data_IF_266351317024
#
_entry.id   IF_266351317024
#
_cell.length_a   1.000
_cell.length_b   1.000
_cell.length_c   1.000
_cell.angle_alpha   90.00
_cell.angle_beta   90.00
_cell.angle_gamma   90.00
#
_symmetry.space_group_name_H-M   'P 1'
#
loop_
_entity.id
_entity.type
_entity.pdbx_description
1 polymer ?
#
# COMPACT_ATOMS: atom_id res chain seq x y z
N UNK A 1 -0.78 4.97 -2.01
CA UNK A 1 -1.20 3.52 -1.76
C UNK A 1 -0.75 2.79 -0.39
N UNK A 2 -1.92 2.32 0.67
CA UNK A 2 -1.21 2.04 1.64
C UNK A 2 -2.18 0.61 1.77
N UNK A 3 -1.61 -1.16 2.42
CA UNK A 3 -2.02 -2.06 2.62
C UNK A 3 -1.27 -2.48 3.88
N UNK A 4 -2.38 -3.32 4.28
CA UNK A 4 -2.05 -3.67 6.10
C UNK A 4 -1.35 -5.45 5.62
N UNK A 5 -0.43 -5.90 6.44
CA UNK A 5 -0.31 -6.94 6.85
C UNK A 5 -0.86 -7.58 8.01
N UNK A 6 -0.69 -9.05 7.88
CA UNK A 6 -1.71 -9.49 8.80
C UNK A 6 -0.90 -10.95 9.19
N UNK A 7 -0.43 -11.57 10.64
CA UNK A 7 0.29 -12.69 10.72
C UNK A 7 -0.74 -14.01 10.16
N UNK A 8 -0.67 -14.71 9.38
CA UNK A 8 -1.24 -15.98 9.15
C UNK A 8 -0.56 -16.88 8.92
N UNK A 9 -1.08 -18.31 8.50
CA UNK A 9 -0.48 -19.71 8.52
C UNK A 9 -0.28 -19.52 6.56
N UNK A 10 -0.89 -18.86 5.72
CA UNK A 10 -0.57 -18.79 4.36
C UNK A 10 1.56 -18.37 4.27
N UNK A 11 1.75 -18.93 3.26
CA UNK A 11 2.87 -17.94 2.60
C UNK A 11 2.55 -17.02 1.13
N UNK A 12 2.68 -15.46 1.17
CA UNK A 12 2.06 -14.65 0.54
C UNK A 12 3.01 -15.14 -0.82
N UNK A 13 2.56 -15.58 -1.78
CA UNK A 13 3.19 -16.15 -3.05
C UNK A 13 3.73 -14.42 -3.68
N UNK A 14 3.03 -13.82 -3.54
CA UNK A 14 3.31 -12.25 -4.03
C UNK A 14 5.27 -11.78 -3.58
N UNK A 15 4.85 -11.63 -2.20
CA UNK A 15 6.19 -10.87 -1.61
C UNK A 15 7.35 -11.98 -1.06
N UNK A 16 6.83 -13.22 -1.62
CA UNK A 16 8.04 -14.13 -1.33
C UNK A 16 9.33 -14.23 -2.28
N UNK A 17 8.81 -13.35 -3.38
CA UNK A 17 10.00 -12.86 -4.76
C UNK A 17 11.21 -11.91 -4.04
N UNK A 18 10.20 -11.05 -3.42
CA UNK A 18 11.31 -10.01 -2.37
C UNK A 18 11.93 -10.57 -1.03
N UNK A 19 11.43 -11.47 -0.65
CA UNK A 19 11.21 -12.23 0.76
C UNK A 19 12.80 -13.09 0.81
N UNK A 20 12.44 -13.49 -0.31
CA UNK A 20 14.02 -14.79 -0.79
C UNK A 20 14.90 -14.32 -0.91
N UNK A 21 15.49 -12.47 -1.10
CA UNK A 21 16.05 -11.67 -1.30
C UNK A 21 17.03 -10.70 -0.52
N UNK A 22 15.80 -10.44 0.35
CA UNK A 22 16.31 -9.59 1.87
C UNK A 22 17.55 -10.08 2.52
N UNK A 23 17.96 -11.70 2.72
CA UNK A 23 19.09 -12.08 3.63
C UNK A 23 20.31 -11.67 2.43
N UNK A 24 20.32 -11.18 1.36
CA UNK A 24 21.53 -10.60 0.94
C UNK A 24 21.95 -8.95 0.82
N UNK A 25 20.79 -8.11 1.15
CA UNK A 25 21.02 -7.03 1.41
C UNK A 25 21.02 -6.35 2.93
N UNK A 26 21.17 -7.08 4.21
CA UNK A 26 20.99 -7.07 5.11
C UNK A 26 21.31 -5.84 6.11
N UNK A 27 22.41 -5.24 5.63
CA UNK A 27 23.13 -4.13 5.86
C UNK A 27 22.35 -2.30 5.55
N UNK A 28 22.01 -1.58 5.66
CA UNK A 28 22.04 -0.03 5.15
C UNK A 28 22.79 0.10 4.31
N UNK A 29 22.50 0.82 3.23
CA UNK A 29 23.10 0.86 1.97
C UNK A 29 23.38 -0.32 0.82
N UNK A 30 22.99 -1.82 1.41
CA UNK A 30 23.14 -2.47 0.54
C UNK A 30 22.04 -2.53 -0.79
N UNK A 31 22.73 -3.32 -2.04
CA UNK A 31 22.02 -3.06 -3.14
C UNK A 31 21.95 -4.23 -3.75
N UNK A 32 21.01 -4.92 -4.69
CA UNK A 32 20.88 -6.02 -5.23
C UNK A 32 20.11 -6.03 -6.64
N UNK A 33 21.05 -6.17 -7.31
CA UNK A 33 19.74 -6.19 -9.18
C UNK A 33 19.40 -7.64 -8.79
N UNK A 34 18.20 -7.60 -8.86
CA UNK A 34 17.15 -8.72 -8.99
C UNK A 34 17.24 -9.47 -10.80
N UNK A 35 17.44 -10.74 -11.10
CA UNK A 35 17.14 -11.22 -12.19
C UNK A 35 15.80 -11.61 -12.28
N UNK A 36 14.69 -11.08 -11.58
CA UNK A 36 13.11 -12.08 -11.38
C UNK A 36 12.02 -10.74 -12.12
N UNK A 37 10.92 -10.61 -12.71
CA UNK A 37 9.88 -10.34 -12.90
C UNK A 37 9.19 -10.76 -12.02
N UNK A 38 7.90 -10.15 -11.96
CA UNK A 38 6.95 -10.50 -11.03
C UNK A 38 6.09 -9.10 -11.00
N UNK A 39 4.49 -9.06 -11.04
CA UNK A 39 3.72 -8.17 -11.40
C UNK A 39 3.45 -7.29 -9.85
N UNK A 40 3.29 -6.24 -10.22
CA UNK A 40 2.76 -5.42 -8.51
C UNK A 40 2.01 -5.93 -8.21
N UNK A 41 0.38 -6.35 -8.94
CA UNK A 41 -0.56 -6.91 -8.46
C UNK A 41 -0.24 -8.41 -7.91
N UNK A 42 0.86 -8.58 -8.36
CA UNK A 42 0.72 -10.37 -7.00
C UNK A 42 1.39 -9.81 -5.80
N UNK A 43 2.25 -8.84 -5.92
CA UNK A 43 1.99 -8.60 -4.41
C UNK A 43 1.06 -8.33 -3.07
N UNK A 44 0.27 -7.82 -4.29
CA UNK A 44 -1.59 -7.32 -3.19
C UNK A 44 -2.36 -8.75 -2.98
N UNK A 45 -1.62 -9.72 -3.35
CA UNK A 45 -2.66 -11.02 -3.26
C UNK A 45 -4.16 -10.80 -3.61
N UNK A 46 -4.98 -11.54 -2.78
CA UNK A 46 -6.84 -11.44 -3.55
C UNK A 46 -7.60 -10.37 -2.46
N UNK A 47 -6.45 -9.21 -2.16
CA UNK A 47 -7.62 -8.19 -1.83
C UNK A 47 -8.84 -7.85 -2.34
N UNK A 48 -9.51 -6.99 -1.96
CA UNK A 48 -10.68 -6.44 -2.68
C UNK A 48 -9.86 -4.86 -3.27
N UNK A 49 -9.78 -4.67 -4.16
CA UNK A 49 -9.27 -3.38 -4.64
C UNK A 49 -10.56 -1.98 -4.56
N UNK A 50 -11.90 -2.70 -4.72
CA UNK A 50 -12.94 -1.92 -5.00
C UNK A 50 -13.50 -1.17 -4.11
N UNK A 51 -13.10 -1.46 -2.71
CA UNK A 51 -13.32 -0.80 -1.47
C UNK A 51 -11.82 -0.37 -0.84
N UNK A 52 -11.61 1.36 -0.54
CA UNK A 52 -10.79 2.02 0.14
C UNK A 52 -11.24 3.18 0.89
N UNK A 53 -10.54 3.46 1.91
CA UNK A 53 -9.99 4.77 2.13
C UNK A 53 -9.24 5.62 1.71
N UNK A 54 -9.58 7.04 1.78
CA UNK A 54 -8.87 8.21 1.37
C UNK A 54 -8.86 9.30 2.06
N UNK A 55 -7.90 9.92 2.25
CA UNK A 55 -7.64 11.29 2.72
C UNK A 55 -6.44 12.23 2.03
N UNK A 56 -6.62 13.29 2.87
CA UNK A 56 -5.56 13.87 2.37
C UNK A 56 -4.42 14.26 3.54
N UNK A 57 -3.18 14.08 3.90
CA UNK A 57 -2.59 13.87 4.79
C UNK A 57 -0.87 14.28 4.25
N UNK A 58 -0.41 14.11 5.11
CA UNK A 58 1.35 14.13 4.90
C UNK A 58 2.36 12.98 4.61
N UNK A 59 3.35 13.16 4.32
CA UNK A 59 4.79 12.19 4.04
C UNK A 59 4.25 11.14 5.84
N UNK A 60 4.93 10.58 5.92
CA UNK A 60 4.88 9.49 7.26
C UNK A 60 6.83 9.73 7.97
N UNK A 61 7.70 10.34 6.91
CA UNK A 61 8.88 10.47 7.16
C UNK A 61 8.99 12.05 6.77
N UNK A 62 10.48 12.78 7.75
CA UNK A 62 10.98 14.05 7.33
C UNK A 62 10.74 14.23 5.82
N UNK A 63 10.47 15.95 5.50
CA UNK A 63 10.27 16.61 6.61
C UNK A 63 8.66 16.64 6.69
N UNK A 64 7.90 15.55 6.73
CA UNK A 64 6.37 15.71 6.91
C UNK A 64 5.37 16.45 6.15
N UNK A 65 5.90 16.93 4.96
CA UNK A 65 4.90 17.75 4.02
C UNK A 65 3.19 16.91 4.21
N UNK A 66 2.51 17.99 3.66
CA UNK A 66 1.03 17.72 3.58
C UNK A 66 0.59 17.48 2.23
N UNK A 67 1.35 16.81 1.49
CA UNK A 67 1.13 16.85 -0.31
C UNK A 67 0.68 15.67 -0.31
N UNK A 68 0.45 14.44 0.72
CA UNK A 68 -0.22 12.97 0.25
C UNK A 68 -1.98 13.35 -0.06
N UNK A 69 -2.20 12.22 -0.89
CA UNK A 69 -3.46 11.58 -0.57
C UNK A 69 -3.26 10.40 -0.61
N UNK A 70 -3.60 9.59 0.60
CA UNK A 70 -3.81 8.58 1.42
C UNK A 70 -5.29 7.51 0.06
N UNK A 71 -4.46 6.38 -0.07
CA UNK A 71 -5.32 5.23 -0.55
C UNK A 71 -5.27 4.48 0.43
N UNK A 72 -5.97 4.04 1.12
CA UNK A 72 -5.65 2.29 2.05
C UNK A 72 -6.84 1.61 1.81
N UNK A 73 -6.47 0.57 1.76
CA UNK A 73 -6.95 -1.03 1.55
C UNK A 73 -7.71 -1.52 2.59
N UNK A 74 -9.03 -1.60 3.38
CA UNK A 74 -8.95 -2.25 4.46
C UNK A 74 -8.60 -3.61 4.64
N UNK A 75 -8.63 -4.43 3.74
CA UNK A 75 -8.57 -6.12 3.82
C UNK A 75 -6.86 -5.96 4.29
N UNK A 76 -6.40 -6.99 5.21
CA UNK A 76 -4.94 -6.99 5.40
C UNK A 76 -4.01 -8.52 4.46
N UNK A 77 -3.47 -8.14 3.93
CA UNK A 77 -2.33 -9.61 3.15
C UNK A 77 -1.73 -10.27 4.51
N UNK A 78 -2.23 -11.87 4.21
CA UNK A 78 -1.50 -12.09 5.13
C UNK A 78 0.08 -12.84 4.40
N UNK A 79 0.65 -12.81 5.88
CA UNK A 79 1.80 -13.68 5.67
C UNK A 79 2.36 -14.41 6.46
N UNK A 80 2.84 -15.30 6.44
CA UNK A 80 4.14 -16.03 7.44
C UNK A 80 4.64 -15.80 8.45
N UNK A 81 4.92 -16.52 9.70
CA UNK A 81 5.92 -15.88 10.47
C UNK A 81 7.66 -15.78 9.90
N UNK A 82 8.06 -16.70 9.01
CA UNK A 82 8.89 -17.40 8.24
C UNK A 82 9.13 -15.50 7.66
N UNK A 83 8.39 -15.24 6.70
CA UNK A 83 8.37 -14.28 6.02
C UNK A 83 8.80 -12.81 6.93
N UNK A 84 8.01 -12.67 7.54
CA UNK A 84 8.19 -11.51 8.54
C UNK A 84 9.62 -11.59 9.42
N UNK A 85 9.80 -12.69 9.79
CA UNK A 85 11.26 -12.61 10.46
C UNK A 85 12.25 -11.88 9.74
N UNK A 86 12.09 -12.13 8.08
CA UNK A 86 13.35 -11.96 7.33
C UNK A 86 13.23 -10.68 7.21
N UNK A 87 12.14 -9.65 7.34
CA UNK A 87 12.24 -8.28 7.37
C UNK A 87 13.01 -7.93 8.51
N UNK A 88 12.63 -8.31 9.71
CA UNK A 88 13.28 -8.27 11.26
C UNK A 88 14.72 -8.42 11.23
N UNK A 89 14.82 -8.98 10.52
CA UNK A 89 16.40 -9.41 10.38
C UNK A 89 17.53 -7.88 9.72
N UNK A 90 16.95 -7.12 8.86
CA UNK A 90 17.51 -5.85 8.18
C UNK A 90 18.06 -5.27 9.45
N UNK A 91 19.35 -4.80 9.10
CA UNK A 91 19.77 -3.58 10.08
C UNK A 91 19.76 -1.99 9.65
N UNK A 92 19.46 -1.53 10.31
CA UNK A 92 20.04 0.18 9.91
C UNK A 92 21.12 0.53 9.67
N UNK A 93 21.33 2.03 9.74
CA UNK A 93 22.74 2.84 9.85
C UNK A 93 23.40 2.30 10.64
N UNK A 94 22.86 2.48 11.99
CA UNK A 94 23.30 2.36 13.23
C UNK A 94 23.49 0.23 13.60
N UNK A 95 23.69 -0.19 12.52
CA UNK A 95 24.04 -1.64 12.79
C UNK A 95 22.84 -2.29 13.65
N UNK A 96 22.08 -1.72 14.19
CA UNK A 96 20.82 -2.00 15.02
C UNK A 96 20.00 -2.43 13.89
N UNK A 97 18.95 -3.45 14.51
CA UNK A 97 17.30 -4.00 14.00
C UNK A 97 16.79 -3.06 13.26
N UNK A 98 16.35 -3.17 12.41
CA UNK A 98 15.49 -2.30 11.47
C UNK A 98 14.16 -2.83 12.10
N UNK A 99 13.50 -2.09 13.00
CA UNK A 99 12.09 -2.75 13.89
C UNK A 99 11.46 -1.36 13.84
N UNK A 100 10.57 -1.49 14.32
CA UNK A 100 9.39 0.05 14.59
C UNK A 100 9.71 1.33 13.81
N UNK A 101 9.92 0.72 12.67
CA UNK A 101 10.34 1.74 11.72
C UNK A 101 8.61 2.57 10.85
N UNK A 102 8.01 2.87 11.74
CA UNK A 102 6.71 3.04 11.78
C UNK A 102 6.40 4.50 12.02
N UNK A 103 5.28 5.64 12.09
CA UNK A 103 5.08 6.92 12.93
C UNK A 103 3.94 6.89 12.95
N UNK A 104 3.72 7.41 14.79
CA UNK A 104 2.80 6.92 15.83
C UNK A 104 1.65 7.76 14.77
N UNK A 105 0.60 7.65 15.17
CA UNK A 105 -0.99 8.02 15.11
C UNK A 105 -1.02 9.65 15.33
N UNK A 106 -1.04 10.04 14.43
CA UNK A 106 -1.77 11.95 13.82
C UNK A 106 -2.85 11.96 14.46
N UNK A 107 -3.11 13.46 15.11
CA UNK A 107 -4.47 13.72 15.41
C UNK A 107 -5.46 14.10 14.05
N UNK A 108 -6.66 13.93 13.74
CA UNK A 108 -7.40 13.65 12.67
C UNK A 108 -7.81 15.12 12.83
N UNK A 109 -7.79 16.21 13.02
CA UNK A 109 -7.65 17.31 13.21
C UNK A 109 -9.40 17.68 12.62
N UNK A 110 -9.62 18.39 11.59
CA UNK A 110 -10.62 19.11 10.64
C UNK A 110 -10.37 17.65 9.39
N UNK A 111 -10.02 17.03 9.03
CA UNK A 111 -9.41 16.10 7.87
C UNK A 111 -10.92 15.00 7.98
N UNK A 112 -11.39 15.06 6.69
CA UNK A 112 -12.89 14.05 6.79
C UNK A 112 -11.91 12.96 6.17
N UNK A 113 -12.28 11.70 6.66
CA UNK A 113 -12.06 10.58 5.23
C UNK A 113 -13.09 9.77 4.56
N UNK A 114 -13.26 9.14 3.40
CA UNK A 114 -13.84 8.97 3.22
C UNK A 114 -13.74 7.33 2.54
N UNK A 115 -14.43 6.98 2.42
CA UNK A 115 -14.84 5.57 2.42
C UNK A 115 -15.27 5.33 1.20
N UNK A 116 -14.67 4.63 0.15
CA UNK A 116 -15.12 4.30 -1.37
C UNK A 116 -14.79 3.13 -1.44
N UNK A 117 -16.50 2.34 -2.02
CA UNK A 117 -16.77 1.25 -2.54
C UNK A 117 -17.30 1.15 -4.28
N UNK A 118 -16.91 0.66 -4.74
CA UNK A 118 -16.96 0.64 -6.65
C UNK A 118 -18.44 -0.68 -6.38
N UNK A 119 -19.36 0.50 -6.75
CA UNK A 119 -20.55 -0.31 -7.41
C UNK A 119 -20.60 -0.52 -8.53
N UNK A 120 -20.72 -1.67 -8.76
CA UNK A 120 -20.78 -2.53 -10.16
C UNK A 120 -22.09 -1.73 -11.46
N UNK A 121 -22.88 -1.30 -10.77
CA UNK A 121 -23.70 -1.09 -11.25
C UNK A 121 -23.40 0.62 -12.17
N UNK A 122 -22.85 1.42 -11.41
CA UNK A 122 -22.46 2.92 -11.34
C UNK A 122 -21.01 3.19 -12.39
N UNK A 123 -20.34 1.92 -12.64
CA UNK A 123 -19.45 1.62 -13.69
C UNK A 123 -19.17 1.56 -14.52
N UNK A 124 -20.60 0.99 -15.09
CA UNK A 124 -20.43 0.32 -16.84
C UNK A 124 -20.51 1.68 -17.52
N UNK A 125 -19.57 1.31 -18.10
CA UNK A 125 -19.04 2.54 -19.06
C UNK A 125 -19.97 2.77 -20.26
N UNK A 126 -21.13 1.78 -19.95
CA UNK A 126 -21.86 1.90 -21.18
C UNK A 126 -23.15 2.74 -20.69
N UNK A 127 -23.37 2.82 -19.81
CA UNK A 127 -24.46 3.27 -18.61
C UNK A 127 -23.62 4.88 -18.28
N UNK A 128 -22.21 5.00 -18.18
CA UNK A 128 -21.58 6.34 -17.62
C UNK A 128 -21.79 7.04 -19.30
N UNK A 129 -21.74 6.53 -20.64
CA UNK A 129 -21.71 7.58 -22.25
C UNK A 129 -23.19 7.61 -22.17
N UNK A 130 -23.88 6.72 -21.87
CA UNK A 130 -25.52 7.40 -22.19
C UNK A 130 -26.84 8.13 -21.00
N UNK A 131 -25.47 8.86 -19.87
CA UNK A 131 -26.37 9.33 -19.20
C UNK A 131 -25.49 11.05 -19.01
N UNK A 132 -24.29 11.04 -19.43
CA UNK A 132 -23.78 12.46 -19.95
C UNK A 132 -24.49 13.24 -20.97
N UNK A 133 -25.49 13.96 -20.75
CA UNK A 133 -25.71 15.39 -21.91
C UNK A 133 -24.60 16.10 -21.85
N UNK A 134 -24.13 15.76 -23.07
CA UNK A 134 -22.86 17.05 -22.71
C UNK A 134 -22.71 18.28 -23.80
N UNK A 135 -24.06 19.30 -23.31
CA UNK A 135 -24.96 20.40 -23.34
C UNK A 135 -24.72 21.35 -21.66
N UNK A 136 -24.20 20.78 -21.44
CA UNK A 136 -24.61 21.47 -19.51
C UNK A 136 -22.98 21.74 -19.21
N UNK A 137 -21.84 21.76 -19.05
CA UNK A 137 -20.73 21.64 -19.25
C UNK A 137 -19.82 23.08 -19.30
N UNK A 138 -20.88 24.32 -19.15
CA UNK A 138 -20.23 25.56 -18.74
C UNK A 138 -19.18 25.76 -17.66
N UNK A 139 -17.82 26.19 -18.12
CA UNK A 139 -16.75 26.38 -17.71
C UNK A 139 -16.73 27.84 -17.50
N UNK A 140 -17.25 28.47 -16.54
CA UNK A 140 -17.25 29.88 -15.70
C UNK A 140 -16.19 29.39 -14.22
#
# INVERSE_FOLDING_TARGET
>A
MGFFFTLGEAESNGLQTLVRHLPMVPNSGDQLSMNVTFSLTSLLGNIDTDKFFTYKGSLTTPPCSEAVTWVLFPDPIELNYLQIQKFRRLQDNLEDALVDNFRSIQPIGNRRVFYRKVNSFATDKALIENSVHHSEVDWY
#
